data_IF_227396103033
#
_entry.id   IF_227396103033
#
_cell.length_a   1.000
_cell.length_b   1.000
_cell.length_c   1.000
_cell.angle_alpha   90.00
_cell.angle_beta   90.00
_cell.angle_gamma   90.00
#
_symmetry.space_group_name_H-M   'P 1'
#
loop_
_entity.id
_entity.type
_entity.pdbx_description
1 polymer ?
#
# COMPACT_ATOMS: atom_id res chain seq x y z
N UNK A 1 22.30 9.04 7.52
CA UNK A 1 21.31 8.53 9.04
C UNK A 1 19.86 8.93 8.70
N UNK A 2 19.26 10.19 8.64
CA UNK A 2 18.72 10.73 9.02
C UNK A 2 17.58 10.42 7.45
N UNK A 3 18.20 10.90 6.75
CA UNK A 3 17.53 10.09 5.35
C UNK A 3 17.06 8.94 5.40
N UNK A 4 17.83 8.16 5.89
CA UNK A 4 17.28 6.31 5.59
C UNK A 4 15.77 6.15 6.97
N UNK A 5 16.47 6.95 7.69
CA UNK A 5 15.21 6.81 8.83
C UNK A 5 13.55 7.81 8.64
N UNK A 6 13.93 8.78 7.33
CA UNK A 6 12.25 9.30 6.93
C UNK A 6 11.81 8.45 6.08
N UNK A 7 13.01 7.69 5.28
CA UNK A 7 12.85 6.89 4.05
C UNK A 7 11.31 5.30 4.87
N UNK A 8 12.64 5.15 6.09
CA UNK A 8 11.56 4.03 6.58
C UNK A 8 9.95 4.27 7.36
N UNK A 9 10.21 5.28 8.13
CA UNK A 9 8.97 5.73 8.53
C UNK A 9 8.19 6.52 7.85
N UNK A 10 8.58 6.94 6.28
CA UNK A 10 7.28 7.22 5.57
C UNK A 10 6.79 5.80 4.94
N UNK A 11 8.01 4.57 4.76
CA UNK A 11 7.39 3.53 4.07
C UNK A 11 6.30 2.40 4.61
N UNK A 12 6.48 2.92 6.13
CA UNK A 12 5.74 1.91 7.01
C UNK A 12 4.44 2.60 7.61
N UNK A 13 4.56 3.66 6.96
CA UNK A 13 2.79 4.28 6.96
C UNK A 13 2.06 4.49 5.77
N UNK A 14 2.57 3.85 4.54
CA UNK A 14 1.88 3.74 3.50
C UNK A 14 1.64 1.84 3.31
N UNK A 15 0.19 1.44 2.64
CA UNK A 15 -0.25 0.45 2.01
C UNK A 15 0.75 0.05 1.12
N UNK A 16 2.43 -0.52 1.93
CA UNK A 16 3.01 -1.57 0.76
C UNK A 16 2.76 -2.97 1.16
N UNK A 17 2.40 -3.85 -0.36
CA UNK A 17 2.93 -5.27 -0.10
C UNK A 17 4.01 -5.96 1.22
N UNK A 18 4.69 -5.14 0.76
CA UNK A 18 6.17 -5.50 2.28
C UNK A 18 5.99 -4.93 3.03
N UNK A 19 4.85 -4.26 4.07
CA UNK A 19 4.71 -3.23 5.20
C UNK A 19 5.31 -4.09 5.86
N UNK A 20 4.91 -5.47 6.61
CA UNK A 20 5.50 -6.33 7.15
C UNK A 20 7.13 -6.71 7.42
N UNK A 21 7.75 -6.59 6.02
CA UNK A 21 9.19 -6.86 6.14
C UNK A 21 9.62 -5.40 6.62
N UNK A 22 9.18 -4.44 6.07
CA UNK A 22 9.83 -2.75 6.10
C UNK A 22 9.84 -2.76 7.70
N UNK A 23 9.03 -3.35 8.41
CA UNK A 23 8.26 -3.02 9.57
C UNK A 23 9.95 -3.58 10.68
N UNK A 24 10.39 -4.64 10.19
CA UNK A 24 11.36 -5.03 10.78
C UNK A 24 12.38 -5.20 10.40
N UNK A 25 13.19 -4.37 9.32
CA UNK A 25 14.17 -3.94 8.90
C UNK A 25 14.34 -2.78 9.81
N UNK A 26 13.53 -1.79 10.12
CA UNK A 26 13.28 -0.55 10.61
C UNK A 26 13.79 -1.10 11.92
N UNK A 27 12.76 -1.72 13.12
CA UNK A 27 13.04 -1.78 13.84
C UNK A 27 14.31 -2.18 14.10
N UNK A 28 15.17 -3.80 13.47
CA UNK A 28 16.32 -3.61 13.17
C UNK A 28 17.77 -2.39 13.40
N UNK A 29 17.49 -1.66 12.34
CA UNK A 29 17.73 -0.49 11.92
C UNK A 29 18.05 0.66 13.38
N UNK A 30 16.64 1.11 14.35
CA UNK A 30 16.73 1.42 14.76
C UNK A 30 17.10 0.85 16.29
N UNK A 31 17.15 -0.28 16.76
CA UNK A 31 18.11 -1.19 17.70
C UNK A 31 19.42 -1.05 17.13
N UNK A 32 20.19 -1.40 16.24
CA UNK A 32 21.31 -0.83 15.61
C UNK A 32 21.64 0.52 16.03
N UNK A 33 21.00 1.24 16.41
CA UNK A 33 21.40 2.55 16.57
C UNK A 33 21.61 2.70 18.13
N UNK A 34 20.59 2.92 18.71
CA UNK A 34 20.21 2.79 19.86
C UNK A 34 18.78 2.24 20.70
N UNK A 35 19.09 1.37 21.52
CA UNK A 35 17.96 0.30 21.98
C UNK A 35 16.71 1.08 22.55
N UNK A 36 17.42 2.58 23.08
CA UNK A 36 16.27 3.09 24.38
C UNK A 36 15.13 3.71 23.33
N UNK A 37 15.84 4.39 22.59
CA UNK A 37 15.18 5.40 21.41
C UNK A 37 14.19 4.73 20.56
N UNK A 38 14.91 3.70 20.11
CA UNK A 38 14.04 2.69 19.14
C UNK A 38 12.81 2.44 19.85
N UNK A 39 12.70 1.78 20.94
CA UNK A 39 11.51 1.44 21.67
C UNK A 39 10.31 2.55 21.67
N UNK A 40 11.09 3.94 21.45
CA UNK A 40 10.23 5.03 21.62
C UNK A 40 9.48 5.49 20.54
N UNK A 41 10.32 5.41 19.47
CA UNK A 41 9.89 5.29 17.28
C UNK A 41 8.77 4.10 17.43
N UNK A 42 9.41 3.04 17.61
CA UNK A 42 8.59 1.99 17.44
C UNK A 42 6.91 2.21 17.73
N UNK A 43 7.42 2.53 19.13
CA UNK A 43 5.85 2.91 19.46
C UNK A 43 5.22 4.50 19.33
N UNK A 44 5.69 4.94 18.65
CA UNK A 44 5.23 6.45 18.11
C UNK A 44 4.45 5.58 16.34
N UNK A 45 5.15 4.96 16.13
CA UNK A 45 5.03 4.33 14.62
C UNK A 45 3.35 3.48 14.22
N UNK A 46 3.96 2.72 15.42
CA UNK A 46 2.72 1.49 15.80
C UNK A 46 1.48 1.75 15.27
N UNK A 47 0.77 2.59 15.56
CA UNK A 47 -1.18 3.27 15.35
C UNK A 47 -0.90 3.15 13.79
N UNK A 48 0.39 3.60 13.29
CA UNK A 48 0.22 4.08 11.66
C UNK A 48 0.78 3.26 10.70
N UNK A 49 1.22 2.18 11.36
CA UNK A 49 1.74 0.63 10.29
C UNK A 49 0.72 -0.26 10.88
N UNK A 50 -0.14 0.30 11.72
CA UNK A 50 -1.34 -0.95 11.80
C UNK A 50 -2.49 -0.85 10.64
N UNK A 51 -2.86 0.56 10.89
CA UNK A 51 -3.66 1.69 10.05
C UNK A 51 -3.25 1.10 8.46
N UNK A 52 -1.77 1.09 8.44
CA UNK A 52 -1.46 1.15 6.74
C UNK A 52 -1.71 -0.37 6.76
N UNK A 53 -1.65 -1.90 7.59
CA UNK A 53 -1.68 -2.98 6.84
C UNK A 53 -3.37 -3.07 6.72
N UNK A 54 -3.66 -2.47 7.96
CA UNK A 54 -5.29 -2.73 8.01
C UNK A 54 -5.81 -1.70 6.37
N UNK A 55 -5.65 -0.73 5.65
CA UNK A 55 -6.26 -0.41 4.64
C UNK A 55 -5.43 -1.55 3.45
N UNK A 56 -4.15 -1.66 3.72
CA UNK A 56 -3.62 -2.80 2.79
C UNK A 56 -4.69 -3.90 2.05
N UNK A 57 -5.14 -4.74 3.47
CA UNK A 57 -5.84 -5.80 3.30
C UNK A 57 -7.69 -5.10 2.68
N UNK A 58 -7.89 -4.11 2.80
CA UNK A 58 -9.01 -3.82 2.25
C UNK A 58 -8.51 -3.37 0.61
N UNK A 59 -7.65 -2.57 0.30
CA UNK A 59 -7.18 -2.55 -0.81
C UNK A 59 -6.83 -3.82 -1.37
N UNK A 60 -6.30 -4.84 -0.88
CA UNK A 60 -6.60 -6.45 -1.51
C UNK A 60 -7.65 -6.81 -2.26
N UNK A 61 -8.58 -6.65 -1.45
CA UNK A 61 -10.25 -6.83 -1.64
C UNK A 61 -10.82 -6.56 -3.02
N UNK A 62 -10.08 -5.32 -3.22
CA UNK A 62 -10.77 -3.85 -4.58
C UNK A 62 -9.68 -4.37 -5.43
N UNK A 63 -8.10 -4.40 -5.13
CA UNK A 63 -7.47 -4.96 -6.32
C UNK A 63 -7.92 -6.95 -7.42
N UNK A 64 -8.02 -7.80 -5.92
CA UNK A 64 -8.55 -9.17 -6.51
C UNK A 64 -9.10 -8.82 -8.00
N UNK A 65 -10.51 -8.30 -7.79
CA UNK A 65 -11.17 -8.21 -9.02
C UNK A 65 -10.59 -7.47 -10.50
N UNK A 66 -9.67 -6.39 -9.91
CA UNK A 66 -9.04 -5.73 -11.68
C UNK A 66 -7.95 -6.70 -11.77
N UNK A 67 -7.15 -7.58 -11.19
CA UNK A 67 -5.54 -8.21 -11.36
C UNK A 67 -6.30 -9.60 -11.25
N UNK A 68 -7.20 -9.96 -11.80
CA UNK A 68 -7.17 -12.07 -11.50
C UNK A 68 -5.48 -12.34 -12.00
N UNK A 69 -5.41 -13.47 -11.68
CA UNK A 69 -4.30 -14.09 -11.56
C UNK A 69 -4.51 -15.04 -13.15
N UNK A 70 -2.74 -14.35 -13.97
CA UNK A 70 -2.93 -15.08 -14.81
C UNK A 70 -2.98 -16.27 -15.39
N UNK A 71 -4.05 -16.60 -15.92
CA UNK A 71 -4.37 -18.10 -16.58
C UNK A 71 -3.06 -19.16 -16.78
N UNK A 72 -2.77 -20.17 -16.30
CA UNK A 72 -1.54 -20.79 -16.97
C UNK A 72 -1.37 -21.15 -17.93
N UNK A 73 -2.44 -20.79 -18.65
CA UNK A 73 -2.20 -20.77 -20.33
C UNK A 73 -1.98 -19.56 -21.07
N UNK A 74 -1.74 -18.71 -20.52
CA UNK A 74 -1.57 -17.39 -21.20
C UNK A 74 -0.14 -17.37 -21.49
N UNK A 75 0.08 -17.49 -22.32
CA UNK A 75 1.34 -17.66 -23.65
C UNK A 75 2.15 -16.41 -24.29
N UNK A 76 1.26 -14.85 -23.46
CA UNK A 76 1.57 -13.68 -23.35
C UNK A 76 2.25 -13.40 -22.08
N UNK A 77 3.81 -12.87 -22.06
CA UNK A 77 4.80 -12.70 -20.99
C UNK A 77 3.96 -11.04 -20.47
N UNK A 78 3.22 -10.28 -21.32
CA UNK A 78 2.77 -8.68 -21.10
C UNK A 78 1.48 -8.72 -21.09
N UNK A 79 0.72 -8.66 -20.16
CA UNK A 79 -0.92 -7.86 -20.32
C UNK A 79 -0.71 -6.57 -20.60
N UNK A 80 -0.92 -6.84 -21.74
CA UNK A 80 -1.94 -5.56 -22.51
C UNK A 80 -3.17 -5.34 -22.79
N UNK A 81 -3.67 -3.88 -22.35
CA UNK A 81 -5.09 -3.51 -22.38
C UNK A 81 -5.63 -4.05 -23.54
N UNK A 82 -6.98 -4.95 -23.71
CA UNK A 82 -7.88 -5.25 -24.66
C UNK A 82 -8.49 -4.02 -24.88
N UNK A 83 -8.78 -4.68 -26.50
CA UNK A 83 -10.11 -3.01 -26.97
C UNK A 83 -11.36 -3.76 -26.10
N UNK A 84 -11.63 -1.99 -25.84
CA UNK A 84 -13.36 -2.38 -24.80
C UNK A 84 -14.07 -2.89 -25.92
N UNK A 85 -14.59 -4.32 -25.49
CA UNK A 85 -15.50 -4.96 -26.31
C UNK A 85 -17.16 -4.59 -25.76
N UNK A 86 -17.12 -3.87 -24.70
CA UNK A 86 -18.20 -3.85 -23.77
C UNK A 86 -19.04 -5.09 -23.66
N UNK A 87 -18.64 -5.91 -23.76
CA UNK A 87 -19.54 -7.72 -23.03
C UNK A 87 -19.46 -7.28 -21.70
N UNK A 88 -20.16 -8.44 -21.22
CA UNK A 88 -20.39 -8.35 -19.47
C UNK A 88 -19.74 -8.41 -18.29
N UNK A 89 -18.49 -8.94 -18.72
CA UNK A 89 -17.53 -9.07 -18.15
C UNK A 89 -16.66 -8.00 -18.22
N UNK A 90 -16.17 -7.06 -18.93
CA UNK A 90 -15.74 -5.94 -19.35
C UNK A 90 -16.12 -4.53 -18.69
N UNK A 91 -17.89 -4.84 -18.62
CA UNK A 91 -18.58 -3.81 -17.88
C UNK A 91 -18.48 -4.31 -16.25
N UNK A 92 -18.60 -5.46 -16.18
CA UNK A 92 -18.19 -5.83 -14.42
C UNK A 92 -17.00 -5.27 -14.28
N UNK A 93 -15.59 -4.80 -14.82
CA UNK A 93 -14.08 -4.82 -14.66
C UNK A 93 -14.10 -3.24 -14.59
N UNK A 94 -15.11 -2.51 -15.56
CA UNK A 94 -15.10 -1.35 -15.30
C UNK A 94 -16.25 -0.71 -13.86
N UNK A 95 -17.21 -1.92 -13.68
CA UNK A 95 -17.71 -1.93 -12.05
C UNK A 95 -16.86 -1.71 -10.73
N UNK A 96 -15.91 -2.76 -11.05
CA UNK A 96 -14.30 -2.80 -10.11
C UNK A 96 -13.46 -1.58 -10.07
N UNK A 97 -13.41 -1.30 -10.91
CA UNK A 97 -12.44 -0.32 -10.70
C UNK A 97 -13.16 1.57 -10.24
N UNK A 98 -14.61 1.44 -10.57
CA UNK A 98 -15.73 2.61 -9.82
C UNK A 98 -15.39 1.95 -8.72
N UNK A 99 -15.89 1.05 -8.26
CA UNK A 99 -16.06 0.90 -6.32
C UNK A 99 -14.94 1.17 -6.24
N UNK A 100 -13.33 1.14 -6.68
CA UNK A 100 -12.07 1.01 -6.46
C UNK A 100 -11.94 2.49 -5.64
N UNK A 101 -12.20 3.15 -7.02
CA UNK A 101 -11.89 4.70 -7.13
C UNK A 101 -12.86 5.32 -5.86
N UNK A 102 -13.99 5.13 -6.20
CA UNK A 102 -14.89 5.66 -4.95
C UNK A 102 -14.29 5.17 -3.49
N UNK A 103 -13.61 4.08 -2.81
CA UNK A 103 -13.60 3.51 -1.83
C UNK A 103 -11.83 4.96 -1.76
N UNK A 104 -10.91 4.76 -2.52
CA UNK A 104 -10.08 4.98 -2.71
C UNK A 104 -9.89 6.90 -2.41
N UNK A 105 -11.27 7.40 -3.26
CA UNK A 105 -11.53 8.56 -2.86
C UNK A 105 -12.61 9.02 -1.53
N UNK A 106 -12.70 7.76 -0.43
CA UNK A 106 -13.26 8.51 0.99
C UNK A 106 -11.96 8.46 1.67
N UNK A 107 -10.45 8.16 1.57
CA UNK A 107 -9.41 8.58 2.17
C UNK A 107 -9.47 7.49 3.25
N UNK A 108 -9.62 6.09 3.05
CA UNK A 108 -9.10 4.95 4.08
C UNK A 108 -7.84 5.31 4.89
N UNK A 109 -7.07 5.92 4.10
CA UNK A 109 -5.37 6.44 5.46
C UNK A 109 -6.11 7.47 6.16
N UNK A 110 -6.90 8.25 5.98
CA UNK A 110 -7.33 9.32 6.93
C UNK A 110 -6.42 10.54 6.79
N UNK A 111 -5.76 10.86 5.61
CA UNK A 111 -4.27 11.17 5.13
C UNK A 111 -4.83 12.85 5.72
N UNK A 112 -3.90 13.93 6.88
CA UNK A 112 -4.31 14.88 6.66
C UNK A 112 -3.79 15.65 6.02
N UNK A 113 -4.28 17.21 5.88
CA UNK A 113 -3.43 17.38 4.81
C UNK A 113 -2.28 18.00 4.92
N UNK A 114 -1.64 18.16 6.16
CA UNK A 114 -0.64 18.53 6.42
C UNK A 114 0.77 17.43 5.94
N UNK A 115 0.20 16.48 6.14
CA UNK A 115 0.88 14.94 5.76
C UNK A 115 1.04 14.42 4.21
N UNK A 116 0.10 15.01 3.14
CA UNK A 116 0.36 15.19 1.62
C UNK A 116 1.58 16.01 1.30
N UNK A 117 1.62 17.36 1.70
CA UNK A 117 3.03 17.32 1.57
C UNK A 117 4.65 16.64 1.67
N UNK A 118 4.48 15.78 2.71
CA UNK A 118 5.76 15.00 3.18
C UNK A 118 5.81 13.84 2.46
N UNK A 119 4.45 13.79 1.58
CA UNK A 119 4.18 12.13 0.32
C UNK A 119 4.91 12.83 -0.94
N UNK A 120 4.96 14.12 -1.40
CA UNK A 120 5.14 14.80 -2.61
C UNK A 120 6.77 15.59 -2.50
N UNK A 121 7.50 15.13 -1.27
CA UNK A 121 9.00 15.53 -1.57
C UNK A 121 9.60 14.52 -1.23
#
# INVERSE_FOLDING_TARGET
MDALRKVYHRAVQIPLDNVERLWQDLEAFEVSLNRITAKKFMADLSPSHMQARTVLRQLQKHLGPLFPPLAPSSRCPLYLPSHPSFSPPDRALVGAWKAYLKWEGSNPLAIKEKDKVSLHQ
#
